data_IF_533381433319
#
_entry.id   IF_533381433319
#
_cell.length_a   1.000
_cell.length_b   1.000
_cell.length_c   1.000
_cell.angle_alpha   90.00
_cell.angle_beta   90.00
_cell.angle_gamma   90.00
#
_symmetry.space_group_name_H-M   'P 1'
#
loop_
_entity.id
_entity.type
_entity.pdbx_description
1 polymer ?
#
# COMPACT_ATOMS: atom_id res chain seq x y z
N UNK A 1 -1.48 5.40 32.54
CA UNK A 1 -1.44 3.98 31.91
C UNK A 1 -1.26 2.98 32.36
N UNK A 2 -0.98 1.74 32.33
CA UNK A 2 -1.18 0.47 32.23
C UNK A 2 -0.04 -0.25 31.95
N UNK A 3 0.91 -0.43 32.34
CA UNK A 3 2.12 -1.62 31.67
C UNK A 3 1.65 -3.04 31.92
N UNK A 4 1.37 -4.10 31.22
CA UNK A 4 1.05 -5.28 30.74
C UNK A 4 2.02 -6.02 30.08
N UNK A 5 1.84 -7.48 30.68
CA UNK A 5 2.84 -8.68 29.82
C UNK A 5 1.85 -9.15 29.06
N UNK A 6 2.01 -8.26 27.51
CA UNK A 6 1.06 -8.29 26.59
C UNK A 6 1.52 -9.86 25.93
N UNK A 7 2.59 -10.67 25.56
CA UNK A 7 2.24 -12.27 25.73
C UNK A 7 1.09 -13.42 26.35
N UNK A 8 0.91 -12.67 27.55
CA UNK A 8 -0.24 -13.22 28.64
C UNK A 8 -1.11 -12.68 28.39
N UNK A 9 -1.68 -11.28 28.24
CA UNK A 9 -2.97 -10.84 28.31
C UNK A 9 -3.77 -10.95 26.40
N UNK A 10 -2.67 -10.77 25.46
CA UNK A 10 -3.29 -10.96 24.34
C UNK A 10 -3.60 -12.69 23.70
N UNK A 11 -3.09 -13.18 24.34
CA UNK A 11 -3.23 -15.05 24.38
C UNK A 11 -4.50 -15.02 25.17
N UNK A 12 -4.57 -14.40 26.30
CA UNK A 12 -6.08 -14.43 27.15
C UNK A 12 -6.95 -14.25 26.79
N UNK A 13 -7.09 -13.12 25.75
CA UNK A 13 -7.95 -12.59 24.92
C UNK A 13 -8.33 -13.59 24.21
N UNK A 14 -7.73 -14.15 23.23
CA UNK A 14 -7.70 -14.98 22.11
C UNK A 14 -8.00 -16.38 22.74
N UNK A 15 -7.73 -16.91 23.55
CA UNK A 15 -8.20 -17.77 24.43
C UNK A 15 -9.91 -17.30 25.06
N UNK A 16 -10.28 -16.71 24.92
CA UNK A 16 -12.02 -16.37 25.57
C UNK A 16 -12.71 -15.79 24.11
N UNK A 17 -12.00 -16.29 22.94
CA UNK A 17 -12.78 -15.54 21.79
C UNK A 17 -12.80 -14.18 21.55
N UNK A 18 -12.24 -13.24 21.49
CA UNK A 18 -11.84 -12.09 21.83
C UNK A 18 -11.35 -11.59 20.64
N UNK A 19 -11.79 -10.58 19.37
CA UNK A 19 -10.87 -10.47 18.48
C UNK A 19 -9.85 -9.19 19.14
N UNK A 20 -8.74 -9.49 18.12
CA UNK A 20 -7.73 -8.67 18.50
C UNK A 20 -7.07 -7.66 17.10
N UNK A 21 -6.81 -6.48 16.68
CA UNK A 21 -6.69 -6.01 15.61
C UNK A 21 -4.94 -5.82 16.06
N UNK A 22 -4.27 -6.13 15.72
CA UNK A 22 -3.09 -5.54 15.33
C UNK A 22 -2.18 -4.91 14.19
N UNK A 23 -2.13 -3.11 14.82
CA UNK A 23 -1.61 -2.23 13.83
C UNK A 23 0.02 -2.31 13.64
N UNK A 24 0.49 -2.47 12.47
CA UNK A 24 1.79 -2.41 12.31
C UNK A 24 1.63 -0.62 11.95
N UNK A 25 3.40 -0.17 11.87
CA UNK A 25 3.64 0.78 11.83
C UNK A 25 4.93 0.53 10.34
N UNK A 26 5.02 1.40 9.68
CA UNK A 26 5.86 2.16 8.50
C UNK A 26 5.18 1.24 7.48
N UNK A 27 6.55 0.29 6.60
CA UNK A 27 5.45 -0.96 5.61
C UNK A 27 6.37 -1.73 5.03
N UNK A 28 6.56 -2.76 4.32
CA UNK A 28 6.99 -3.70 4.19
C UNK A 28 8.36 -3.47 3.05
N UNK A 29 8.48 -2.37 2.58
CA UNK A 29 9.54 -1.96 2.03
C UNK A 29 10.25 -1.30 3.13
N UNK A 30 10.37 -1.32 4.23
CA UNK A 30 10.90 -0.72 5.65
C UNK A 30 11.51 -2.01 6.38
N UNK A 31 10.83 -3.25 5.67
CA UNK A 31 11.53 -4.40 7.03
C UNK A 31 13.07 -4.38 6.76
N UNK A 32 13.48 -4.83 8.43
CA UNK A 32 14.78 -4.85 8.51
C UNK A 32 15.32 -6.15 7.59
N UNK A 33 14.21 -7.15 7.58
CA UNK A 33 14.94 -8.22 6.89
C UNK A 33 14.37 -8.18 5.45
N UNK A 34 13.60 -7.88 5.14
CA UNK A 34 12.59 -8.32 3.71
C UNK A 34 12.48 -6.40 3.00
N UNK A 35 12.89 -5.73 3.02
CA UNK A 35 13.07 -4.28 3.21
C UNK A 35 13.72 -4.00 2.08
N UNK A 36 13.54 -2.46 1.69
CA UNK A 36 15.01 -2.50 0.65
C UNK A 36 16.13 -1.91 1.32
N UNK A 37 17.10 -3.01 2.19
CA UNK A 37 18.29 -2.83 2.85
C UNK A 37 19.39 -2.10 1.88
N UNK A 38 20.06 -1.15 2.59
CA UNK A 38 20.14 -0.41 3.78
C UNK A 38 19.37 0.34 3.89
N UNK A 39 18.09 0.81 3.60
CA UNK A 39 17.13 1.87 3.69
C UNK A 39 15.82 1.26 3.92
N UNK A 40 16.04 0.99 5.22
CA UNK A 40 15.13 -0.23 6.28
C UNK A 40 15.04 0.82 7.22
N UNK A 41 14.17 0.71 8.38
CA UNK A 41 13.71 0.74 9.79
C UNK A 41 14.46 -0.34 10.73
N UNK A 42 15.14 -0.37 11.83
CA UNK A 42 15.07 -1.18 12.98
C UNK A 42 14.27 -2.10 13.25
N UNK A 43 12.99 -2.04 12.76
CA UNK A 43 12.60 -3.23 13.26
C UNK A 43 11.56 -4.11 11.93
N UNK A 44 11.22 -5.06 11.96
CA UNK A 44 10.07 -6.34 11.51
C UNK A 44 9.11 -5.28 11.39
N UNK A 45 8.42 -5.05 10.06
CA UNK A 45 6.96 -4.13 9.68
C UNK A 45 6.55 -4.80 8.86
N UNK A 46 6.65 -6.37 8.83
CA UNK A 46 5.84 -7.41 7.83
C UNK A 46 5.04 -7.54 8.98
N UNK A 47 3.60 -8.66 8.06
CA UNK A 47 2.88 -8.86 9.37
C UNK A 47 3.10 -9.73 10.63
N UNK A 48 4.65 -10.82 9.82
CA UNK A 48 5.63 -11.54 11.42
C UNK A 48 5.63 -10.73 12.29
N UNK A 49 6.06 -9.26 11.71
CA UNK A 49 6.14 -8.58 13.40
C UNK A 49 5.33 -8.11 14.55
N UNK A 50 3.90 -8.61 14.15
CA UNK A 50 3.12 -8.80 15.61
C UNK A 50 3.28 -10.18 16.19
N UNK A 51 3.70 -10.99 15.88
CA UNK A 51 3.65 -12.11 16.43
C UNK A 51 5.21 -11.98 17.29
N UNK A 52 5.99 -11.20 16.72
CA UNK A 52 7.29 -11.46 18.10
C UNK A 52 7.55 -9.65 18.78
N UNK A 53 5.98 -8.95 18.11
CA UNK A 53 6.11 -7.52 19.36
C UNK A 53 5.18 -8.20 20.38
N UNK A 54 3.99 -9.15 19.59
CA UNK A 54 2.97 -9.48 20.61
C UNK A 54 2.94 -10.75 21.99
N UNK A 55 4.05 -11.06 21.01
CA UNK A 55 3.91 -12.95 21.84
C UNK A 55 3.18 -13.22 21.43
N UNK A 56 2.66 -13.75 20.17
CA UNK A 56 1.53 -14.37 19.49
C UNK A 56 1.96 -15.16 18.69
N UNK A 57 1.48 -16.30 19.01
CA UNK A 57 1.74 -17.67 17.94
C UNK A 57 1.17 -17.28 15.84
N UNK A 58 2.02 -17.52 15.11
CA UNK A 58 1.42 -17.13 14.07
C UNK A 58 0.67 -18.03 13.97
N UNK A 59 -0.14 -19.70 14.31
CA UNK A 59 -1.59 -19.79 14.25
C UNK A 59 -2.47 -18.95 14.43
N UNK A 60 -2.20 -18.32 15.01
CA UNK A 60 -3.49 -16.95 15.92
C UNK A 60 -3.44 -15.80 14.94
N UNK A 61 -2.80 -15.98 13.98
CA UNK A 61 -2.99 -14.80 12.57
C UNK A 61 -4.33 -15.04 11.88
N UNK A 62 -5.35 -14.57 11.90
CA UNK A 62 -6.19 -14.36 11.07
C UNK A 62 -5.87 -13.84 9.24
N UNK A 63 -7.00 -12.71 9.55
CA UNK A 63 -7.21 -11.93 8.12
C UNK A 63 -5.98 -10.90 8.42
N UNK A 64 -5.46 -10.84 7.30
CA UNK A 64 -4.42 -9.49 6.92
C UNK A 64 -4.68 -8.48 5.82
N UNK A 65 -5.11 -7.52 6.58
CA UNK A 65 -5.37 -6.13 5.55
C UNK A 65 -4.21 -4.98 5.03
N UNK A 66 -3.99 -5.23 3.92
CA UNK A 66 -2.53 -4.61 3.47
C UNK A 66 -3.35 -3.17 3.03
N UNK A 67 -2.45 -2.52 3.56
CA UNK A 67 -2.86 -0.93 3.28
C UNK A 67 -1.95 -0.16 2.36
N UNK A 68 -2.75 0.50 1.09
CA UNK A 68 -1.96 1.04 0.17
C UNK A 68 -2.17 2.20 -0.03
N UNK A 69 -1.43 3.42 -1.15
CA UNK A 69 -1.84 4.38 -1.71
C UNK A 69 -2.41 3.73 -3.26
N UNK A 70 -3.17 4.88 -4.04
CA UNK A 70 -3.30 4.63 -5.28
C UNK A 70 -2.56 4.71 -6.46
N UNK A 71 -1.08 5.87 -5.38
CA UNK A 71 0.27 5.87 -5.69
C UNK A 71 1.73 5.63 -5.04
N UNK A 72 3.17 5.70 -5.45
CA UNK A 72 3.82 5.11 -4.37
C UNK A 72 4.63 6.92 -3.46
N UNK A 73 5.14 6.69 -2.85
CA UNK A 73 5.50 7.49 -1.95
C UNK A 73 7.03 7.24 -1.14
N UNK A 74 7.83 7.71 -1.15
CA UNK A 74 9.11 7.32 -0.37
C UNK A 74 9.46 8.74 0.49
N UNK A 75 9.78 8.33 1.68
CA UNK A 75 10.82 9.57 2.49
C UNK A 75 11.93 9.01 2.69
N UNK A 76 13.21 10.05 2.52
CA UNK A 76 14.56 10.06 1.97
C UNK A 76 15.19 9.07 1.22
N UNK A 77 16.70 8.62 1.57
CA UNK A 77 17.09 7.89 0.39
C UNK A 77 16.53 6.72 0.11
N UNK A 78 17.54 6.28 -0.73
CA UNK A 78 16.81 4.26 -1.22
C UNK A 78 16.43 4.32 -2.68
N UNK A 79 16.18 3.00 -2.93
CA UNK A 79 15.49 2.67 -4.20
C UNK A 79 14.22 3.16 -4.20
N UNK A 80 13.78 3.90 -5.70
CA UNK A 80 12.27 3.76 -5.99
C UNK A 80 12.42 3.91 -7.39
N UNK A 81 11.85 2.37 -7.87
CA UNK A 81 11.97 2.61 -9.58
C UNK A 81 10.76 3.46 -10.11
N UNK A 82 9.54 3.80 -9.70
CA UNK A 82 8.54 4.36 -10.23
C UNK A 82 8.30 5.75 -9.80
N UNK A 83 9.79 6.48 -9.26
CA UNK A 83 9.83 7.76 -8.96
C UNK A 83 9.46 8.57 -10.04
N UNK A 84 9.05 9.74 -10.00
CA UNK A 84 9.19 10.48 -10.88
C UNK A 84 9.55 11.78 -10.57
N UNK A 85 10.25 12.81 -11.55
CA UNK A 85 11.25 13.98 -11.45
C UNK A 85 10.38 14.97 -12.03
N UNK A 86 9.58 14.77 -12.70
CA UNK A 86 8.46 15.74 -13.75
C UNK A 86 7.32 16.12 -12.87
N UNK A 87 6.28 17.29 -13.73
CA UNK A 87 5.61 17.92 -13.41
C UNK A 87 3.68 16.97 -12.92
N UNK A 88 4.25 15.81 -13.08
CA UNK A 88 2.90 14.68 -12.74
C UNK A 88 3.90 14.49 -11.43
N UNK A 89 5.26 14.39 -11.34
CA UNK A 89 5.41 13.70 -9.53
C UNK A 89 4.95 14.99 -8.81
N UNK A 90 5.51 16.21 -9.08
CA UNK A 90 5.25 17.60 -8.39
C UNK A 90 3.94 17.84 -8.11
N UNK A 91 2.38 17.21 -9.18
CA UNK A 91 0.77 17.14 -9.12
C UNK A 91 0.61 16.34 -8.13
N UNK A 92 1.07 15.33 -8.34
CA UNK A 92 0.85 14.06 -7.08
C UNK A 92 1.29 14.49 -5.70
N UNK A 93 2.54 14.97 -5.75
CA UNK A 93 2.80 15.53 -4.39
C UNK A 93 2.18 16.72 -3.74
N UNK A 94 1.51 17.39 -4.49
CA UNK A 94 0.53 18.71 -3.86
C UNK A 94 -0.33 18.49 -3.78
N UNK A 95 -1.44 17.73 -4.47
CA UNK A 95 -2.64 17.06 -4.64
C UNK A 95 -2.58 16.36 -3.22
N UNK A 96 -2.01 14.94 -3.00
CA UNK A 96 -1.65 14.25 -2.33
C UNK A 96 -1.51 14.96 -0.81
N UNK A 97 -0.79 16.22 -0.47
CA UNK A 97 0.12 16.74 0.24
C UNK A 97 1.06 16.02 0.77
N UNK A 98 1.63 15.68 0.16
CA UNK A 98 3.02 14.99 0.64
C UNK A 98 4.15 14.88 1.29
N UNK A 99 4.05 15.82 2.32
CA UNK A 99 4.83 16.33 3.27
C UNK A 99 4.90 15.67 4.71
N UNK A 100 6.16 15.35 4.92
CA UNK A 100 6.29 14.85 6.64
C UNK A 100 5.68 15.68 7.60
N UNK A 101 4.31 15.63 8.39
CA UNK A 101 4.08 16.00 9.41
C UNK A 101 4.48 16.81 10.27
N UNK A 102 5.79 16.72 10.55
CA UNK A 102 6.61 16.60 11.61
C UNK A 102 7.98 18.05 10.87
N UNK A 103 8.58 17.31 9.80
CA UNK A 103 10.10 18.24 8.94
C UNK A 103 9.12 19.05 7.66
N UNK A 104 7.63 18.78 8.01
CA UNK A 104 7.64 19.42 6.00
C UNK A 104 8.33 19.04 5.50
N UNK A 105 9.32 18.00 5.39
CA UNK A 105 10.25 17.43 4.00
C UNK A 105 9.10 17.03 3.26
N UNK A 106 9.32 17.63 1.75
CA UNK A 106 8.42 16.81 0.64
C UNK A 106 8.73 15.32 0.50
N UNK A 107 7.90 14.61 -0.04
CA UNK A 107 8.37 12.82 -0.28
C UNK A 107 8.32 12.90 -1.57
N UNK A 108 8.77 11.79 -1.92
CA UNK A 108 9.38 11.72 -3.13
C UNK A 108 7.94 10.63 -3.79
N UNK A 109 7.46 11.13 -4.80
CA UNK A 109 6.15 10.69 -5.54
C UNK A 109 6.76 9.89 -6.89
N UNK A 110 5.75 9.02 -6.83
CA UNK A 110 5.68 8.10 -7.72
C UNK A 110 4.37 7.19 -8.55
N UNK A 111 4.35 6.61 -9.56
CA UNK A 111 3.20 5.50 -9.94
C UNK A 111 3.53 4.43 -9.17
N UNK A 112 1.56 3.82 -8.92
CA UNK A 112 1.49 2.76 -8.16
C UNK A 112 2.87 1.31 -8.61
N UNK A 113 3.10 1.17 -8.45
CA UNK A 113 4.18 -0.30 -8.24
C UNK A 113 3.89 -1.80 -7.54
N UNK A 114 3.57 -2.27 -8.74
CA UNK A 114 2.66 -3.70 -9.15
C UNK A 114 3.73 -4.41 -8.41
N UNK A 115 4.82 -4.53 -8.68
CA UNK A 115 6.29 -5.29 -8.68
C UNK A 115 6.45 -5.75 -7.19
N UNK A 116 6.86 -4.13 -6.37
CA UNK A 116 6.92 -4.04 -4.85
C UNK A 116 5.65 -4.91 -4.27
N UNK A 117 4.35 -4.56 -4.93
CA UNK A 117 2.88 -4.58 -3.82
C UNK A 117 2.41 -6.00 -4.00
N UNK A 118 2.89 -6.28 -5.09
CA UNK A 118 3.02 -8.07 -5.44
C UNK A 118 3.70 -8.80 -4.12
N UNK A 119 5.02 -8.65 -4.29
CA UNK A 119 6.40 -8.62 -3.33
C UNK A 119 5.03 -8.53 -1.81
N UNK A 120 5.02 -7.33 -1.09
CA UNK A 120 3.97 -6.53 -0.57
C UNK A 120 3.06 -7.78 0.19
N UNK A 121 2.14 -8.35 -0.88
CA UNK A 121 0.86 -9.29 -0.62
C UNK A 121 1.55 -10.59 0.09
N UNK A 122 2.96 -10.90 -0.94
CA UNK A 122 3.27 -12.30 -0.58
C UNK A 122 3.46 -12.68 0.65
N UNK A 123 4.82 -11.57 1.13
CA UNK A 123 5.51 -11.70 2.27
C UNK A 123 4.06 -11.56 3.38
N UNK A 124 3.33 -10.93 3.08
CA UNK A 124 2.58 -10.25 4.36
C UNK A 124 1.24 -11.99 4.66
N UNK A 125 1.15 -12.11 3.41
CA UNK A 125 -0.09 -13.10 3.32
C UNK A 125 -1.19 -11.93 3.47
N UNK A 126 -1.33 -11.07 2.66
CA UNK A 126 -2.14 -10.20 2.90
C UNK A 126 -3.50 -11.03 1.81
N UNK A 127 -4.66 -11.07 2.64
CA UNK A 127 -6.40 -11.51 2.42
C UNK A 127 -6.91 -10.67 1.49
N UNK A 128 -7.23 -8.90 2.17
CA UNK A 128 -7.71 -8.32 1.32
C UNK A 128 -6.62 -6.73 1.38
N UNK A 129 -7.42 -5.81 0.55
CA UNK A 129 -6.56 -4.65 0.39
C UNK A 129 -7.12 -3.32 0.58
N UNK A 130 -6.91 -2.33 1.37
CA UNK A 130 -7.34 -1.13 1.29
C UNK A 130 -6.64 -0.32 0.74
N UNK A 131 -7.34 0.63 -0.41
CA UNK A 131 -6.80 1.59 -0.55
C UNK A 131 -6.98 2.89 -0.57
N UNK A 132 -5.57 3.43 -0.20
CA UNK A 132 -5.89 4.77 0.54
C UNK A 132 -5.71 6.10 -0.79
N UNK A 133 -6.26 7.36 -0.75
CA UNK A 133 -5.66 8.20 -1.62
C UNK A 133 -6.23 8.13 -2.73
N UNK A 134 -6.97 7.66 -3.24
CA UNK A 134 -7.62 7.34 -4.55
C UNK A 134 -7.79 8.85 -5.23
N UNK A 135 -8.22 9.67 -4.09
CA UNK A 135 -9.44 11.25 -5.06
C UNK A 135 -7.93 11.89 -5.86
N UNK A 136 -6.87 11.70 -5.16
CA UNK A 136 -5.13 12.21 -6.18
C UNK A 136 -5.24 11.71 -7.05
N UNK A 137 -5.55 10.98 -7.73
CA UNK A 137 -5.62 10.99 -8.70
C UNK A 137 -6.73 11.40 -9.92
N UNK A 138 -7.92 12.02 -9.44
CA UNK A 138 -9.02 12.21 -9.87
C UNK A 138 -9.11 13.36 -11.27
N UNK A 139 -7.71 14.26 -11.06
CA UNK A 139 -7.43 15.16 -12.15
C UNK A 139 -6.76 14.50 -13.64
N UNK A 140 -6.23 13.19 -13.51
CA UNK A 140 -5.57 12.79 -14.20
C UNK A 140 -6.13 12.45 -15.83
N UNK A 141 -5.12 12.41 -16.80
CA UNK A 141 -5.50 11.69 -18.21
C UNK A 141 -5.42 10.22 -18.38
N UNK A 142 -4.55 10.23 -18.08
CA UNK A 142 -3.96 8.46 -17.82
C UNK A 142 -3.40 8.29 -16.57
N UNK A 143 -3.22 6.98 -16.12
CA UNK A 143 -2.86 6.73 -14.83
C UNK A 143 -1.84 5.18 -15.25
N UNK A 144 -0.41 5.68 -15.14
CA UNK A 144 0.16 4.61 -15.07
C UNK A 144 0.55 3.34 -13.94
N UNK A 145 0.46 2.09 -13.85
CA UNK A 145 1.06 1.33 -13.34
C UNK A 145 2.26 0.08 -14.03
N UNK A 146 3.20 0.42 -12.91
CA UNK A 146 4.19 -0.20 -13.08
C UNK A 146 4.02 -1.74 -12.46
N UNK A 147 4.21 -2.89 -13.67
CA UNK A 147 3.70 -4.25 -13.97
C UNK A 147 5.16 -5.31 -14.03
N UNK A 148 6.27 -4.77 -14.02
CA UNK A 148 7.38 -5.60 -14.43
C UNK A 148 8.59 -4.41 -14.07
N UNK A 149 9.58 -5.01 -14.45
CA UNK A 149 11.04 -4.15 -14.56
C UNK A 149 11.89 -4.48 -15.48
N UNK A 150 12.82 -3.61 -16.10
CA UNK A 150 13.88 -4.24 -16.40
C UNK A 150 15.21 -3.89 -16.02
N UNK A 151 15.62 -5.25 -15.70
CA UNK A 151 17.38 -5.28 -15.24
C UNK A 151 18.07 -5.98 -16.32
N UNK A 152 19.09 -5.20 -16.82
CA UNK A 152 19.99 -5.41 -17.66
C UNK A 152 19.43 -6.45 -19.15
N UNK A 153 18.51 -5.56 -19.59
CA UNK A 153 17.84 -5.57 -20.98
C UNK A 153 16.78 -7.09 -20.28
N UNK A 154 17.08 -7.71 -19.50
CA UNK A 154 15.83 -8.63 -19.02
C UNK A 154 14.58 -7.96 -18.26
N UNK A 155 13.13 -8.41 -18.75
CA UNK A 155 12.00 -7.84 -17.84
C UNK A 155 12.09 -9.15 -16.87
N UNK A 156 11.42 -8.67 -15.52
CA UNK A 156 11.30 -9.92 -14.67
C UNK A 156 9.84 -9.01 -13.94
N UNK A 157 8.92 -9.63 -13.28
CA UNK A 157 7.92 -9.51 -12.45
C UNK A 157 8.21 -10.01 -10.78
N UNK A 158 9.38 -10.37 -10.76
CA UNK A 158 9.58 -10.46 -9.29
C UNK A 158 10.43 -9.28 -8.53
N UNK A 159 9.91 -9.39 -7.14
CA UNK A 159 11.04 -8.36 -6.81
C UNK A 159 12.63 -8.59 -6.52
N UNK A 160 13.47 -7.81 -7.32
CA UNK A 160 14.57 -8.37 -6.61
C UNK A 160 15.26 -7.67 -5.21
N UNK A 161 16.15 -8.66 -5.26
CA UNK A 161 17.17 -8.76 -4.03
C UNK A 161 17.58 -7.28 -3.57
N UNK A 162 18.59 -6.69 -4.76
CA UNK A 162 19.12 -5.81 -5.05
C UNK A 162 18.56 -4.98 -6.05
N UNK A 163 18.42 -3.33 -5.46
CA UNK A 163 17.48 -2.55 -6.11
C UNK A 163 18.10 -1.58 -6.51
N UNK A 164 19.28 -0.82 -7.85
CA UNK A 164 19.97 0.10 -8.09
C UNK A 164 18.97 1.09 -8.99
N UNK A 165 20.01 2.04 -9.56
CA UNK A 165 19.46 2.88 -10.76
C UNK A 165 19.45 2.46 -11.74
N UNK A 166 19.82 1.03 -12.18
CA UNK A 166 19.92 0.65 -13.51
C UNK A 166 18.69 -0.21 -13.73
N UNK A 167 17.61 0.20 -12.86
CA UNK A 167 15.94 -0.73 -12.89
C UNK A 167 15.03 0.39 -13.67
N UNK A 168 14.55 -0.18 -14.71
CA UNK A 168 13.56 0.60 -15.49
C UNK A 168 12.16 0.05 -15.19
N UNK A 169 11.40 0.76 -15.09
CA UNK A 169 9.79 0.17 -15.07
C UNK A 169 9.32 -0.01 -16.19
N UNK A 170 8.22 -0.87 -16.14
CA UNK A 170 7.49 -1.27 -17.58
C UNK A 170 6.11 -0.71 -17.35
N UNK A 171 5.22 -0.01 -17.96
CA UNK A 171 4.28 0.32 -17.53
C UNK A 171 3.14 -0.11 -18.37
N UNK A 172 2.07 0.04 -17.83
CA UNK A 172 0.48 -0.18 -18.59
C UNK A 172 0.29 1.39 -18.40
N UNK A 173 -0.65 1.47 -19.25
CA UNK A 173 -1.79 2.82 -19.18
C UNK A 173 -2.85 2.52 -18.73
N UNK A 174 -3.43 3.09 -18.01
CA UNK A 174 -4.54 3.25 -17.77
C UNK A 174 -5.48 4.24 -18.17
N UNK A 175 -6.80 4.45 -18.46
CA UNK A 175 -7.32 5.50 -18.30
C UNK A 175 -7.63 6.40 -17.27
N UNK A 176 -7.63 7.63 -17.36
CA UNK A 176 -8.22 8.10 -15.47
C UNK A 176 -9.67 8.04 -15.44
N UNK A 177 -10.01 8.69 -14.06
CA UNK A 177 -11.63 8.68 -14.17
C UNK A 177 -11.87 10.13 -14.07
N UNK A 178 -11.38 11.10 -14.18
CA UNK A 178 -11.60 12.93 -13.89
C UNK A 178 -12.50 12.70 -13.27
N UNK A 179 -13.11 12.26 -12.22
CA UNK A 179 -14.64 12.46 -11.89
C UNK A 179 -14.00 12.87 -10.43
N UNK A 180 -14.33 14.36 -9.69
CA UNK A 180 -14.09 14.23 -7.74
C UNK A 180 -15.31 13.33 -7.48
N UNK A 181 -14.09 12.15 -6.62
CA UNK A 181 -14.93 10.91 -6.31
C UNK A 181 -15.34 11.49 -4.40
N UNK A 182 -14.71 12.46 -4.19
CA UNK A 182 -14.94 12.89 -2.61
C UNK A 182 -16.59 13.19 -1.93
N UNK A 183 -17.39 12.73 -2.81
CA UNK A 183 -18.57 12.74 -2.06
C UNK A 183 -19.46 11.72 -2.57
N UNK A 184 -18.60 10.74 -3.46
CA UNK A 184 -19.39 9.65 -3.21
C UNK A 184 -19.32 8.28 -2.11
N UNK A 185 -20.49 8.40 -1.73
CA UNK A 185 -21.18 6.96 -1.05
C UNK A 185 -21.05 5.85 -0.46
N UNK A 186 -21.27 5.39 -1.86
CA UNK A 186 -21.00 3.93 -2.59
C UNK A 186 -20.17 3.32 -3.77
N UNK A 187 -19.79 2.46 -3.80
CA UNK A 187 -19.30 1.49 -4.65
C UNK A 187 -20.08 1.62 -6.38
N UNK A 188 -21.29 1.66 -6.14
CA UNK A 188 -22.05 1.98 -7.55
C UNK A 188 -21.84 3.53 -7.99
N UNK A 189 -21.42 4.17 -7.42
CA UNK A 189 -21.15 5.67 -7.71
C UNK A 189 -19.76 5.54 -8.74
N UNK A 190 -19.14 4.78 -8.50
CA UNK A 190 -17.83 4.61 -8.94
C UNK A 190 -18.01 5.12 -10.58
N UNK A 191 -16.93 5.78 -11.16
CA UNK A 191 -16.73 5.99 -12.70
C UNK A 191 -16.71 4.62 -12.85
N UNK A 192 -16.64 4.42 -14.29
CA UNK A 192 -16.62 2.74 -15.35
C UNK A 192 -14.35 2.80 -15.66
N UNK A 193 -13.90 4.02 -15.69
CA UNK A 193 -12.51 3.82 -15.70
C UNK A 193 -11.88 3.72 -13.89
N UNK A 194 -12.25 3.91 -13.14
CA UNK A 194 -12.08 3.78 -11.89
C UNK A 194 -12.69 2.36 -11.24
N UNK A 195 -14.12 2.02 -11.96
CA UNK A 195 -13.91 0.48 -11.90
C UNK A 195 -12.95 -0.45 -12.69
N UNK A 196 -12.29 -0.14 -13.72
CA UNK A 196 -11.89 -0.90 -14.53
C UNK A 196 -10.58 -0.88 -13.60
N UNK A 197 -10.21 0.38 -13.01
CA UNK A 197 -8.77 0.35 -12.48
C UNK A 197 -8.50 -0.76 -11.38
N UNK A 198 -9.53 -0.63 -10.57
CA UNK A 198 -9.86 -1.90 -9.54
C UNK A 198 -10.02 -3.11 -9.77
N UNK A 199 -10.21 -3.30 -10.76
CA UNK A 199 -10.45 -4.85 -11.43
C UNK A 199 -9.42 -4.73 -11.86
N UNK A 200 -8.52 -4.18 -12.14
CA UNK A 200 -6.98 -4.18 -13.10
C UNK A 200 -6.23 -4.78 -11.87
N UNK A 201 -6.03 -3.75 -11.08
CA UNK A 201 -4.89 -4.06 -9.56
C UNK A 201 -5.46 -5.51 -8.57
N UNK A 202 -6.89 -5.90 -8.55
CA UNK A 202 -7.21 -7.32 -8.04
C UNK A 202 -6.94 -8.30 -8.74
N UNK A 203 -6.78 -8.04 -10.32
CA UNK A 203 -6.44 -9.36 -11.03
C UNK A 203 -4.98 -9.54 -10.85
N UNK A 204 -4.07 -8.50 -11.21
CA UNK A 204 -2.87 -8.21 -10.93
C UNK A 204 -2.13 -8.82 -10.05
N UNK A 205 -2.95 -8.68 -8.67
CA UNK A 205 -2.89 -8.87 -7.05
C UNK A 205 -3.62 -10.08 -6.75
N UNK A 206 -4.22 -10.61 -6.97
CA UNK A 206 -4.55 -12.23 -6.82
C UNK A 206 -4.98 -11.87 -5.71
N UNK A 207 -5.77 -10.09 -4.83
CA UNK A 207 -6.74 -9.95 -3.55
C UNK A 207 -7.55 -9.29 -4.08
N UNK A 208 -8.53 -9.15 -3.38
CA UNK A 208 -9.35 -7.90 -3.64
C UNK A 208 -9.10 -6.97 -2.45
N UNK A 209 -10.01 -5.88 -3.46
CA UNK A 209 -9.28 -4.28 -2.57
C UNK A 209 -11.03 -4.32 -2.03
N UNK A 210 -10.97 -4.03 -0.87
CA UNK A 210 -11.97 -4.43 -0.11
C UNK A 210 -12.40 -2.97 0.67
N UNK A 211 -11.67 -2.01 0.26
CA UNK A 211 -11.77 -1.01 1.26
C UNK A 211 -11.39 0.44 -0.01
N UNK A 212 -11.94 1.30 -0.35
CA UNK A 212 -11.52 2.66 -0.79
C UNK A 212 -11.36 3.84 -0.05
N UNK A 213 -10.72 4.37 0.25
CA UNK A 213 -10.79 5.87 0.88
C UNK A 213 -10.84 6.74 -0.51
N UNK A 214 -11.92 7.36 -0.60
CA UNK A 214 -12.39 8.40 -1.57
C UNK A 214 -11.83 10.03 -1.57
N UNK A 215 -11.22 9.99 -0.05
CA UNK A 215 -10.96 11.97 -0.02
C UNK A 215 -10.27 11.65 1.86
N UNK A 216 -9.86 12.50 2.26
CA UNK A 216 -9.24 12.65 3.41
C UNK A 216 -9.77 11.85 4.72
N UNK A 217 -11.14 12.74 4.83
CA UNK A 217 -12.22 12.56 5.76
C UNK A 217 -12.73 10.81 6.01
N UNK A 218 -12.61 10.73 7.22
CA UNK A 218 -13.13 9.38 7.69
C UNK A 218 -14.20 8.86 7.14
N UNK A 219 -15.26 9.40 6.79
CA UNK A 219 -16.19 9.45 6.49
C UNK A 219 -16.39 9.18 4.78
N UNK A 220 -15.25 9.31 4.06
CA UNK A 220 -14.90 9.28 2.57
C UNK A 220 -14.25 8.09 2.52
N UNK A 221 -14.90 7.08 3.07
CA UNK A 221 -14.60 5.51 3.36
C UNK A 221 -15.30 4.81 3.00
N UNK A 222 -15.59 3.79 1.16
CA UNK A 222 -16.21 3.13 1.00
C UNK A 222 -16.00 1.85 1.05
N UNK A 223 -16.60 1.05 2.01
CA UNK A 223 -16.27 -0.61 1.98
C UNK A 223 -17.02 -1.21 0.92
N UNK A 224 -16.47 -2.23 0.14
CA UNK A 224 -16.73 -2.52 -1.28
C UNK A 224 -17.45 -4.33 -0.69
N UNK A 225 -17.84 -4.98 -2.03
CA UNK A 225 -18.37 -6.53 -1.40
C UNK A 225 -18.96 -6.45 -0.41
N UNK A 226 -19.76 -5.32 0.49
CA UNK A 226 -20.90 -5.76 1.48
C UNK A 226 -22.21 -7.06 0.88
N UNK A 227 -22.17 -7.88 1.72
CA UNK A 227 -22.96 -9.33 0.98
C UNK A 227 -24.49 -8.26 2.10
N UNK A 228 -25.29 -8.42 0.67
CA UNK A 228 -26.80 -8.13 1.50
C UNK A 228 -27.12 -8.75 2.00
#
# INVERSE_FOLDING_TARGET
>A
FKLIDSEHVINNYLKEGKSVLAEGAQGTMLDIDFGSYPFVTSSNTICAGCCTGLGVSPRNIGEVYGIFKAYCTRVGSGPFPTELFDEVGDKIGQLGHEFGAVTGRKRRCGWIDLVALKYAVMINGVSQLIMMKSDVLDTFDTIKACVAYKMNGVETNEFPYEIDDTIEPVYVELPGWKTDMTKMQSEDEFPEEFNAYLSFLEEELGVPVKIVSVGPDREQTIVRYTEE
#
